data_IF_500506566113
#
_entry.id   IF_500506566113
#
_cell.length_a   1.000
_cell.length_b   1.000
_cell.length_c   1.000
_cell.angle_alpha   90.00
_cell.angle_beta   90.00
_cell.angle_gamma   90.00
#
_symmetry.space_group_name_H-M   'P 1'
#
loop_
_entity.id
_entity.type
_entity.pdbx_description
1 polymer ?
#
# COMPACT_ATOMS: atom_id res chain seq x y z
N UNK A 1 39.99 -22.32 -3.63
CA UNK A 1 39.89 -21.16 -2.90
C UNK A 1 40.04 -19.69 -3.13
N UNK A 2 40.96 -19.61 -3.68
CA UNK A 2 41.63 -18.26 -4.64
C UNK A 2 40.31 -17.63 -5.46
N UNK A 3 40.02 -18.54 -6.50
CA UNK A 3 38.98 -18.63 -7.09
C UNK A 3 37.32 -18.52 -6.97
N UNK A 4 37.05 -18.78 -5.48
CA UNK A 4 36.10 -18.79 -5.07
C UNK A 4 35.43 -17.59 -4.53
N UNK A 5 36.39 -16.75 -3.51
CA UNK A 5 36.60 -15.42 -3.30
C UNK A 5 36.34 -14.58 -4.41
N UNK A 6 37.35 -14.51 -5.39
CA UNK A 6 37.29 -13.69 -6.81
C UNK A 6 35.89 -13.69 -7.08
N UNK A 7 35.37 -14.98 -7.65
CA UNK A 7 33.70 -14.46 -7.75
C UNK A 7 32.53 -13.91 -7.12
N UNK A 8 33.04 -13.97 -5.98
CA UNK A 8 32.31 -13.18 -4.93
C UNK A 8 32.56 -11.91 -5.01
N UNK A 9 33.92 -11.64 -5.00
CA UNK A 9 34.25 -10.03 -5.01
C UNK A 9 33.62 -9.18 -6.60
N UNK A 10 33.73 -9.99 -7.83
CA UNK A 10 33.22 -9.73 -8.91
C UNK A 10 31.82 -9.82 -8.56
N UNK A 11 31.19 -10.40 -8.34
CA UNK A 11 29.15 -10.43 -7.83
C UNK A 11 28.87 -9.44 -7.21
N UNK A 12 30.11 -8.95 -6.01
CA UNK A 12 29.83 -8.01 -4.68
C UNK A 12 29.78 -6.45 -5.46
N UNK A 13 31.06 -6.57 -6.11
CA UNK A 13 30.88 -5.25 -7.00
C UNK A 13 30.12 -5.08 -8.25
N UNK A 14 29.36 -6.37 -9.21
CA UNK A 14 28.17 -5.82 -9.61
C UNK A 14 26.69 -5.91 -9.40
N UNK A 15 26.96 -6.64 -8.33
CA UNK A 15 25.75 -5.89 -7.43
C UNK A 15 25.72 -4.58 -6.38
N UNK A 16 26.75 -3.66 -6.13
CA UNK A 16 26.85 -2.39 -5.86
C UNK A 16 26.89 -1.42 -6.77
N UNK A 17 27.64 -1.80 -8.04
CA UNK A 17 27.90 -1.03 -9.15
C UNK A 17 26.66 -0.77 -9.97
N UNK A 18 25.72 -1.95 -9.94
CA UNK A 18 24.29 -2.19 -10.99
C UNK A 18 23.71 -0.90 -9.79
N UNK A 19 23.92 -0.27 -9.07
CA UNK A 19 22.97 0.80 -8.24
C UNK A 19 23.72 2.01 -8.50
N UNK A 20 24.23 2.47 -9.68
CA UNK A 20 24.00 3.71 -9.91
C UNK A 20 22.85 4.28 -10.18
N UNK A 21 21.54 3.48 -9.88
CA UNK A 21 20.08 3.60 -9.62
C UNK A 21 19.47 3.44 -8.30
N UNK A 22 18.29 3.67 -7.41
CA UNK A 22 17.08 3.90 -6.76
C UNK A 22 17.65 2.79 -5.73
N UNK A 23 17.59 3.46 -4.45
CA UNK A 23 18.12 2.46 -3.28
C UNK A 23 16.69 1.43 -2.70
N UNK A 24 17.04 0.50 -2.00
CA UNK A 24 16.11 -0.50 -2.01
C UNK A 24 15.01 0.52 -0.95
N UNK A 25 15.50 1.06 0.03
CA UNK A 25 14.42 2.60 0.46
C UNK A 25 13.74 3.22 -0.48
N UNK A 26 14.25 3.38 -1.45
CA UNK A 26 13.43 4.72 -2.52
C UNK A 26 12.36 3.36 -3.25
N UNK A 27 13.01 2.40 -4.12
CA UNK A 27 11.67 1.51 -4.57
C UNK A 27 11.06 1.10 -3.60
N UNK A 28 11.24 0.56 -2.23
CA UNK A 28 10.07 0.88 -1.65
C UNK A 28 9.00 1.92 -1.41
N UNK A 29 9.39 2.67 -0.97
CA UNK A 29 8.86 3.84 -1.04
C UNK A 29 8.03 4.10 -2.47
N UNK A 30 8.19 3.91 -3.46
CA UNK A 30 7.79 4.55 -4.87
C UNK A 30 6.98 3.20 -4.76
N UNK A 31 7.05 1.80 -4.57
CA UNK A 31 5.85 0.67 -4.67
C UNK A 31 5.09 1.00 -3.44
N UNK A 32 4.84 1.34 -2.20
CA UNK A 32 4.12 2.06 -1.66
C UNK A 32 2.98 3.15 -2.50
N UNK A 33 4.03 4.13 -2.97
CA UNK A 33 2.98 5.11 -3.62
C UNK A 33 2.39 5.10 -5.14
N UNK A 34 2.79 3.54 -5.77
CA UNK A 34 2.52 3.49 -6.95
C UNK A 34 1.18 2.78 -7.25
N UNK A 35 0.24 2.48 -5.88
CA UNK A 35 -0.93 2.00 -5.94
C UNK A 35 -2.01 3.08 -6.39
N UNK A 36 -1.28 3.95 -5.79
CA UNK A 36 -2.22 5.23 -5.69
C UNK A 36 -1.46 6.31 -6.60
N UNK A 37 -0.53 6.14 -7.17
CA UNK A 37 -0.49 6.96 -8.27
C UNK A 37 -1.60 6.10 -9.65
N UNK A 38 -1.25 5.18 -9.96
CA UNK A 38 -2.04 4.26 -11.05
C UNK A 38 -3.49 4.30 -10.28
N UNK A 39 -4.14 4.11 -9.72
CA UNK A 39 -5.48 4.45 -9.21
C UNK A 39 -5.76 5.94 -8.69
N UNK A 40 -5.14 7.14 -9.04
CA UNK A 40 -5.29 8.42 -8.88
C UNK A 40 -6.57 8.62 -8.93
N UNK A 41 -7.01 8.40 -10.29
CA UNK A 41 -8.30 9.41 -10.98
C UNK A 41 -9.69 8.66 -10.29
N UNK A 42 -9.54 7.17 -10.70
CA UNK A 42 -10.64 6.10 -9.82
C UNK A 42 -10.46 6.63 -8.35
N UNK A 43 -9.76 7.13 -7.25
CA UNK A 43 -9.24 7.11 -5.79
C UNK A 43 -10.42 8.31 -5.66
N UNK A 44 -9.91 9.52 -6.88
CA UNK A 44 -10.43 10.81 -6.95
C UNK A 44 -11.93 10.80 -6.84
N UNK A 45 -12.77 9.98 -8.08
CA UNK A 45 -14.33 10.00 -8.55
C UNK A 45 -14.78 9.48 -6.79
N UNK A 46 -14.09 8.09 -6.57
CA UNK A 46 -14.58 7.97 -5.32
C UNK A 46 -14.75 8.56 -4.25
N UNK A 47 -13.60 9.59 -4.40
CA UNK A 47 -13.30 10.45 -2.99
C UNK A 47 -15.25 11.69 -2.93
N UNK A 48 -14.77 11.89 -4.54
CA UNK A 48 -16.01 12.77 -4.72
C UNK A 48 -17.21 12.34 -4.49
N UNK A 49 -17.41 10.95 -5.03
CA UNK A 49 -18.81 10.45 -4.15
C UNK A 49 -19.23 10.10 -2.82
N UNK A 50 -18.00 10.04 -2.16
CA UNK A 50 -18.26 10.03 -0.23
C UNK A 50 -18.70 11.39 -0.16
N UNK A 51 -17.70 12.38 -0.28
CA UNK A 51 -18.10 13.58 -0.14
C UNK A 51 -19.53 13.83 -0.28
N UNK A 52 -19.94 13.76 -1.90
CA UNK A 52 -21.77 13.72 -2.14
C UNK A 52 -22.42 13.04 -1.35
N UNK A 53 -22.25 11.73 -0.85
CA UNK A 53 -23.04 10.75 0.42
C UNK A 53 -23.05 11.40 1.63
N UNK A 54 -21.89 12.03 1.79
CA UNK A 54 -21.62 12.32 3.55
C UNK A 54 -22.43 14.08 3.86
N UNK A 55 -22.62 14.85 2.58
CA UNK A 55 -23.09 16.18 2.98
C UNK A 55 -24.44 15.87 2.67
N UNK A 56 -24.96 14.46 1.74
CA UNK A 56 -26.39 14.28 1.56
C UNK A 56 -27.25 13.95 2.88
N UNK A 57 -26.13 12.81 3.49
CA UNK A 57 -26.64 11.75 4.71
C UNK A 57 -26.52 12.36 6.18
N UNK A 58 -25.00 13.39 6.63
CA UNK A 58 -24.70 13.28 7.67
C UNK A 58 -25.00 14.60 8.18
N UNK A 59 -25.30 15.17 7.50
CA UNK A 59 -25.54 16.72 7.86
C UNK A 59 -26.51 16.91 7.60
N UNK A 60 -27.62 16.32 7.95
CA UNK A 60 -29.56 16.51 8.08
C UNK A 60 -29.35 18.22 8.73
N UNK A 61 -30.55 18.70 8.20
CA UNK A 61 -30.29 20.45 8.72
C UNK A 61 -31.14 20.21 10.54
N UNK A 62 -31.53 19.19 11.02
CA UNK A 62 -31.60 18.57 12.31
C UNK A 62 -30.28 19.21 12.79
N UNK A 63 -29.05 18.55 12.22
CA UNK A 63 -28.27 18.38 12.86
C UNK A 63 -26.85 19.92 12.63
N UNK A 64 -27.65 20.37 11.83
CA UNK A 64 -27.32 22.34 11.64
C UNK A 64 -27.90 22.82 12.72
N UNK A 65 -29.65 22.55 13.54
CA UNK A 65 -29.38 23.56 14.48
C UNK A 65 -28.39 23.76 15.91
N UNK A 66 -28.85 24.97 16.42
CA UNK A 66 -28.10 25.64 16.93
C UNK A 66 -28.33 25.04 18.60
N UNK A 67 -28.68 24.03 18.73
CA UNK A 67 -28.77 23.41 20.11
C UNK A 67 -28.63 21.85 20.25
N UNK A 68 -28.09 21.42 18.39
CA UNK A 68 -27.59 20.32 18.26
C UNK A 68 -25.84 20.28 18.53
N UNK A 69 -25.53 19.34 19.81
CA UNK A 69 -24.41 19.34 19.85
C UNK A 69 -23.69 17.97 19.48
N UNK A 70 -24.61 16.91 18.40
CA UNK A 70 -23.94 16.05 18.13
C UNK A 70 -23.17 15.42 16.87
N UNK A 71 -21.85 15.99 17.36
CA UNK A 71 -20.83 15.61 16.52
C UNK A 71 -20.56 14.64 16.50
N UNK A 72 -20.51 13.73 17.54
CA UNK A 72 -20.35 11.96 17.60
C UNK A 72 -21.01 11.45 16.49
N UNK A 73 -22.14 11.96 16.06
CA UNK A 73 -23.57 10.63 15.51
C UNK A 73 -22.79 11.36 14.21
N UNK A 74 -22.99 12.88 13.95
CA UNK A 74 -22.35 12.90 12.53
C UNK A 74 -20.50 12.44 11.91
N UNK A 75 -19.58 12.19 12.96
CA UNK A 75 -18.80 11.21 12.60
C UNK A 75 -18.65 9.92 12.46
N UNK A 76 -20.13 9.72 13.14
CA UNK A 76 -19.49 8.05 13.01
C UNK A 76 -20.72 7.40 11.67
N UNK A 77 -21.50 8.62 10.86
CA UNK A 77 -21.95 8.77 9.97
C UNK A 77 -20.98 8.58 8.57
N UNK A 78 -20.39 9.27 8.68
CA UNK A 78 -19.03 9.54 8.06
C UNK A 78 -18.36 8.28 7.81
N UNK A 79 -17.75 7.98 8.87
CA UNK A 79 -17.07 6.72 9.06
C UNK A 79 -17.71 5.34 8.10
N UNK A 80 -19.26 5.23 8.58
CA UNK A 80 -19.88 4.51 7.98
C UNK A 80 -20.16 4.14 6.43
N UNK A 81 -20.03 6.17 6.12
CA UNK A 81 -19.91 6.18 4.88
C UNK A 81 -18.96 6.01 3.58
N UNK A 82 -17.52 6.33 4.50
CA UNK A 82 -16.73 5.89 3.85
C UNK A 82 -16.44 4.42 3.68
N UNK A 83 -16.80 3.87 4.76
CA UNK A 83 -16.49 1.95 4.78
C UNK A 83 -17.47 1.55 3.71
N UNK A 84 -18.62 2.01 3.02
CA UNK A 84 -19.48 1.51 2.29
C UNK A 84 -18.80 1.85 0.75
N UNK A 85 -18.04 3.34 0.82
CA UNK A 85 -17.90 3.55 -0.45
C UNK A 85 -16.38 3.41 -0.90
N UNK A 86 -15.51 2.94 -0.11
CA UNK A 86 -14.08 2.67 -0.56
C UNK A 86 -13.55 1.69 1.01
N UNK A 87 -13.84 1.22 1.85
CA UNK A 87 -14.17 0.58 3.29
C UNK A 87 -13.20 -1.05 2.39
N UNK A 88 -13.72 -1.58 1.88
CA UNK A 88 -13.43 -2.78 1.14
C UNK A 88 -11.62 -2.82 0.34
N UNK A 89 -11.67 -1.71 -0.70
CA UNK A 89 -10.44 -1.36 -0.85
C UNK A 89 -8.97 -0.95 0.34
N UNK A 90 -9.70 -0.21 0.94
CA UNK A 90 -8.70 0.45 2.17
C UNK A 90 -8.22 -1.40 3.32
N UNK A 91 -9.21 -2.38 3.06
CA UNK A 91 -8.98 -3.52 3.38
C UNK A 91 -8.28 -4.20 2.77
N UNK A 92 -8.53 -4.66 1.59
CA UNK A 92 -7.70 -5.27 0.78
C UNK A 92 -5.96 -4.67 0.71
N UNK A 93 -6.15 -3.49 0.40
CA UNK A 93 -4.54 -2.88 0.74
C UNK A 93 -4.06 -3.09 2.24
N UNK A 94 -4.56 -3.14 3.36
CA UNK A 94 -4.44 -3.64 4.82
C UNK A 94 -3.98 -5.01 4.82
N UNK A 95 -4.59 -5.54 3.65
CA UNK A 95 -4.16 -7.00 3.80
C UNK A 95 -3.07 -7.72 2.96
N UNK A 96 -2.97 -6.96 1.91
CA UNK A 96 -2.01 -7.60 1.32
C UNK A 96 -0.37 -6.91 1.62
N UNK A 97 -0.86 -5.33 2.05
CA UNK A 97 0.66 -5.13 2.36
C UNK A 97 1.13 -5.52 4.20
N UNK A 98 0.16 -5.92 4.82
CA UNK A 98 1.04 -6.69 6.10
C UNK A 98 1.06 -8.55 6.05
N UNK A 99 0.63 -8.45 4.97
CA UNK A 99 1.06 -9.84 4.31
C UNK A 99 2.18 -10.46 3.86
N UNK A 100 2.80 -9.21 2.97
CA UNK A 100 4.11 -8.80 2.52
C UNK A 100 5.16 -8.46 3.70
N UNK A 101 4.56 -7.88 4.57
CA UNK A 101 5.47 -7.37 5.61
C UNK A 101 5.78 -8.25 6.28
N UNK A 102 4.75 -9.57 6.90
CA UNK A 102 5.21 -10.46 7.57
C UNK A 102 5.89 -11.24 6.90
N UNK A 103 5.48 -11.97 5.51
CA UNK A 103 6.41 -12.88 4.54
C UNK A 103 8.17 -11.92 4.81
N UNK A 104 8.68 -11.06 4.91
CA UNK A 104 10.36 -10.22 5.14
C UNK A 104 10.66 -10.45 6.19
N UNK A 105 9.44 -9.92 7.61
CA UNK A 105 10.13 -10.40 8.52
C UNK A 105 10.27 -12.00 8.89
N UNK A 106 9.33 -12.97 8.55
CA UNK A 106 10.14 -14.11 8.70
C UNK A 106 11.23 -14.64 7.75
N UNK A 107 11.35 -14.09 6.50
CA UNK A 107 12.60 -14.34 6.20
C UNK A 107 13.73 -13.39 6.73
N UNK A 108 13.50 -12.43 7.53
CA UNK A 108 14.81 -11.86 8.04
C UNK A 108 15.11 -12.89 9.47
N UNK A 109 13.53 -13.21 10.17
CA UNK A 109 14.04 -14.07 11.33
C UNK A 109 14.95 -15.62 11.05
N UNK A 110 14.38 -16.31 9.88
CA UNK A 110 15.54 -16.90 9.64
C UNK A 110 17.15 -16.76 8.77
N UNK A 111 17.27 -15.82 8.65
CA UNK A 111 18.64 -15.54 7.56
C UNK A 111 20.14 -15.22 8.74
N UNK A 112 19.62 -15.07 10.49
CA UNK A 112 20.50 -14.70 10.93
C UNK A 112 21.68 -13.26 10.97
N UNK A 113 22.67 -14.08 10.60
CA UNK A 113 24.14 -12.39 10.45
C UNK A 113 24.43 -12.87 9.25
N UNK A 114 23.83 -13.39 8.27
CA UNK A 114 23.93 -13.89 6.72
C UNK A 114 23.33 -12.50 5.78
N UNK A 115 24.36 -12.12 5.71
CA UNK A 115 23.84 -10.59 4.73
C UNK A 115 23.54 -10.77 3.34
N UNK A 116 23.82 -11.77 3.05
CA UNK A 116 23.81 -12.35 1.40
C UNK A 116 22.13 -12.68 1.66
N UNK A 117 22.15 -13.43 2.31
CA UNK A 117 20.26 -14.00 3.01
C UNK A 117 19.41 -13.16 3.04
N UNK A 118 19.70 -11.69 3.75
CA UNK A 118 19.38 -10.53 4.10
C UNK A 118 18.95 -9.64 2.82
N UNK A 119 19.78 -9.53 1.89
CA UNK A 119 19.42 -8.76 0.93
C UNK A 119 18.45 -9.63 -0.10
N UNK A 120 18.17 -10.86 -0.40
CA UNK A 120 18.00 -11.90 -0.33
C UNK A 120 16.22 -11.26 -0.29
N UNK A 121 16.01 -11.61 0.91
CA UNK A 121 14.73 -10.97 1.99
C UNK A 121 14.49 -9.63 1.06
N UNK A 122 15.43 -8.66 1.55
CA UNK A 122 14.67 -7.18 0.67
C UNK A 122 14.78 -7.31 -0.61
N UNK A 123 14.98 -8.06 -1.82
CA UNK A 123 14.83 -8.56 -2.86
C UNK A 123 13.11 -8.75 -3.06
N UNK A 124 13.07 -10.01 -2.38
CA UNK A 124 11.61 -10.76 -2.38
C UNK A 124 10.99 -9.78 -1.75
N UNK A 125 11.08 -9.14 -0.68
CA UNK A 125 10.07 -8.01 -0.34
C UNK A 125 9.60 -6.45 -1.26
N UNK A 126 10.53 -6.36 -2.15
CA UNK A 126 10.42 -5.35 -3.38
C UNK A 126 9.72 -5.78 -4.35
N UNK A 127 9.76 -7.84 -4.81
CA UNK A 127 8.98 -8.42 -5.86
C UNK A 127 7.51 -8.10 -5.34
N UNK A 128 7.26 -8.70 -4.12
CA UNK A 128 5.82 -9.14 -3.50
C UNK A 128 5.12 -7.90 -3.74
N UNK A 129 5.55 -6.49 -3.04
CA UNK A 129 4.66 -5.13 -3.15
C UNK A 129 4.61 -4.89 -4.53
N UNK A 130 5.14 -5.04 -5.73
CA UNK A 130 5.16 -4.81 -6.61
C UNK A 130 4.18 -5.97 -7.20
N UNK A 131 3.94 -7.13 -7.10
CA UNK A 131 2.62 -7.64 -7.41
C UNK A 131 1.62 -7.54 -6.61
N UNK A 132 1.53 -7.13 -5.57
CA UNK A 132 0.24 -7.09 -4.49
C UNK A 132 0.18 -5.41 -5.43
N UNK A 133 0.64 -4.77 -5.87
CA UNK A 133 0.19 -3.64 -6.12
C UNK A 133 -0.79 -3.76 -7.56
N UNK A 134 -0.15 -4.50 -8.23
CA UNK A 134 -0.93 -5.10 -9.26
C UNK A 134 -2.36 -6.05 -9.48
N UNK A 135 -2.12 -7.10 -8.10
CA UNK A 135 -3.47 -7.45 -7.80
C UNK A 135 -4.25 -6.78 -7.06
N UNK A 136 -3.74 -5.35 -6.47
CA UNK A 136 -4.88 -4.41 -5.93
C UNK A 136 -5.37 -3.81 -6.73
N UNK A 137 -4.43 -3.33 -8.08
CA UNK A 137 -5.59 -2.32 -8.82
C UNK A 137 -6.15 -3.22 -9.81
N UNK A 138 -6.49 -4.49 -10.07
CA UNK A 138 -6.99 -5.68 -10.48
C UNK A 138 -7.89 -5.71 -9.73
N UNK A 139 -8.29 -5.63 -8.36
CA UNK A 139 -8.97 -6.04 -7.65
C UNK A 139 -9.66 -4.86 -7.68
N UNK A 140 -9.45 -3.76 -7.05
CA UNK A 140 -9.78 -1.96 -7.43
C UNK A 140 -10.68 -2.20 -8.99
N UNK A 141 -10.53 -2.71 -9.87
CA UNK A 141 -11.01 -2.67 -10.94
C UNK A 141 -12.20 -3.52 -11.25
N UNK A 142 -12.22 -4.95 -10.33
CA UNK A 142 -13.43 -5.66 -10.16
C UNK A 142 -14.44 -5.07 -9.29
N UNK A 143 -14.04 -4.48 -8.18
CA UNK A 143 -14.75 -4.50 -7.48
C UNK A 143 -15.51 -2.98 -7.39
N UNK A 144 -14.91 -1.89 -7.82
CA UNK A 144 -15.28 -0.59 -8.50
C UNK A 144 -15.48 -0.58 -9.90
N UNK A 145 -16.26 -1.26 -10.73
CA UNK A 145 -15.93 -0.46 -11.95
C UNK A 145 -16.47 0.85 -12.47
N UNK A 146 -17.70 1.57 -11.75
CA UNK A 146 -18.04 2.82 -11.60
C UNK A 146 -17.04 3.67 -11.70
N UNK A 147 -16.08 3.49 -11.13
CA UNK A 147 -14.52 4.34 -10.89
C UNK A 147 -13.29 4.42 -12.13
N UNK A 148 -13.35 3.22 -12.50
CA UNK A 148 -12.46 2.93 -13.53
C UNK A 148 -12.58 3.96 -14.90
#
# INVERSE_FOLDING_TARGET
MIDAEKKAEVWFETMYDRQKGESPNDKSQKYHEDVFIRLSEPLKKMQSEYLAHVVQNCYQDRHMAADFTNVAQINQCKEQTHEKVAGQFFKDLAIHRESTKLVYYECLNKTGNDIHATLACVNKYLINMQADNDKLVTKFADNYPQYM
#
